data_IF_877134844218
#
_entry.id   IF_877134844218
#
_cell.length_a   1.000
_cell.length_b   1.000
_cell.length_c   1.000
_cell.angle_alpha   90.00
_cell.angle_beta   90.00
_cell.angle_gamma   90.00
#
_symmetry.space_group_name_H-M   'P 1'
#
loop_
_entity.id
_entity.type
_entity.pdbx_description
1 polymer ?
#
# COMPACT_ATOMS: atom_id res chain seq x y z
N UNK A 1 -6.80 29.45 18.93
CA UNK A 1 -7.82 28.92 18.00
C UNK A 1 -7.55 30.16 17.10
N UNK A 2 -6.77 30.29 16.12
CA UNK A 2 -6.52 31.44 15.47
C UNK A 2 -6.75 30.66 13.65
N UNK A 3 -6.64 29.54 13.29
CA UNK A 3 -6.59 29.08 12.07
C UNK A 3 -7.75 29.51 11.43
N UNK A 4 -9.56 29.40 12.13
CA UNK A 4 -10.51 29.56 11.81
C UNK A 4 -11.18 31.13 11.35
N UNK A 5 -10.27 31.59 12.10
CA UNK A 5 -10.68 33.29 12.05
C UNK A 5 -10.52 33.88 11.13
N UNK A 6 -9.29 33.40 10.22
CA UNK A 6 -8.80 33.83 9.20
C UNK A 6 -9.61 32.98 7.68
N UNK A 7 -10.09 32.22 7.91
CA UNK A 7 -10.56 31.67 6.90
C UNK A 7 -12.14 32.71 6.62
N UNK A 8 -12.47 32.64 7.24
CA UNK A 8 -13.70 33.73 7.19
C UNK A 8 -12.98 35.19 6.30
N UNK A 9 -12.14 35.98 6.34
CA UNK A 9 -11.34 37.06 5.34
C UNK A 9 -11.46 36.88 4.29
N UNK A 10 -11.32 35.41 3.67
CA UNK A 10 -11.00 35.19 2.70
C UNK A 10 -11.77 35.61 1.28
N UNK A 11 -11.14 35.29 0.55
CA UNK A 11 -12.28 35.74 -1.07
C UNK A 11 -12.55 34.84 -1.25
N UNK A 12 -14.21 34.58 -1.93
CA UNK A 12 -15.02 33.77 -2.14
C UNK A 12 -14.22 32.35 -2.99
N UNK A 13 -13.67 32.89 -3.86
CA UNK A 13 -12.61 31.68 -4.75
C UNK A 13 -11.68 31.15 -3.83
N UNK A 14 -10.77 31.36 -3.05
CA UNK A 14 -10.10 31.25 -2.36
C UNK A 14 -10.45 29.95 -0.88
N UNK A 15 -11.67 30.14 -0.70
CA UNK A 15 -12.42 29.29 0.17
C UNK A 15 -12.91 28.04 -0.60
N UNK A 16 -13.21 28.57 -1.62
CA UNK A 16 -13.62 27.22 -2.72
C UNK A 16 -12.23 26.00 -3.31
N UNK A 17 -11.62 27.24 -3.29
CA UNK A 17 -10.06 26.26 -3.64
C UNK A 17 -9.68 25.40 -2.31
N UNK A 18 -9.70 26.10 -1.01
CA UNK A 18 -9.17 25.34 0.04
C UNK A 18 -10.29 24.18 -0.05
N UNK A 19 -11.41 24.43 0.05
CA UNK A 19 -12.66 22.98 0.00
C UNK A 19 -12.20 22.18 -0.62
N UNK A 20 -12.25 22.55 -1.70
CA UNK A 20 -11.50 21.89 -3.17
C UNK A 20 -10.47 20.63 -3.12
N UNK A 21 -9.39 21.84 -2.79
CA UNK A 21 -7.84 20.78 -1.83
C UNK A 21 -8.46 20.16 -0.98
N UNK A 22 -9.18 20.14 -0.02
CA UNK A 22 -8.92 19.48 1.32
C UNK A 22 -9.98 18.07 0.61
N UNK A 23 -10.74 18.42 0.20
CA UNK A 23 -11.73 17.01 -0.24
C UNK A 23 -10.79 16.48 -1.12
N UNK A 24 -10.29 16.90 -2.14
CA UNK A 24 -9.53 16.46 -3.11
C UNK A 24 -8.88 15.54 -2.56
N UNK A 25 -7.93 16.13 -1.66
CA UNK A 25 -7.01 15.40 -1.04
C UNK A 25 -7.11 14.16 -0.16
N UNK A 26 -8.27 14.77 0.70
CA UNK A 26 -8.67 13.64 1.60
C UNK A 26 -9.30 12.35 0.60
N UNK A 27 -10.31 12.29 -0.09
CA UNK A 27 -10.97 11.32 -1.98
C UNK A 27 -9.25 10.52 -2.01
N UNK A 28 -8.41 11.50 -2.45
CA UNK A 28 -7.37 10.90 -3.15
C UNK A 28 -6.71 9.90 -1.96
N UNK A 29 -6.45 10.85 -0.61
CA UNK A 29 -5.35 9.89 0.73
C UNK A 29 -6.49 8.40 0.95
N UNK A 30 -7.60 8.57 1.02
CA UNK A 30 -8.10 7.62 1.56
C UNK A 30 -8.17 6.41 0.54
N UNK A 31 -8.11 6.36 -0.95
CA UNK A 31 -7.89 5.39 -1.80
C UNK A 31 -6.59 5.26 -2.22
N UNK A 32 -5.57 6.23 -1.91
CA UNK A 32 -4.40 5.70 -1.79
C UNK A 32 -4.15 4.99 -0.83
N UNK A 33 -4.41 5.00 0.29
CA UNK A 33 -4.32 4.53 1.70
C UNK A 33 -5.10 2.68 1.40
N UNK A 34 -5.77 2.65 1.14
CA UNK A 34 -7.07 1.09 1.09
C UNK A 34 -5.88 0.13 0.14
N UNK A 35 -5.44 1.12 -1.52
CA UNK A 35 -4.58 0.50 -2.17
C UNK A 35 -3.61 0.27 -1.99
N UNK A 36 -2.86 1.06 -1.27
CA UNK A 36 -1.16 0.52 -0.35
C UNK A 36 -1.46 -0.30 0.76
N UNK A 37 -2.56 -0.11 1.76
CA UNK A 37 -2.71 -1.18 2.54
C UNK A 37 -3.20 -2.79 1.97
N UNK A 38 -3.88 -2.79 0.96
CA UNK A 38 -4.95 -3.84 0.56
C UNK A 38 -3.81 -4.48 -0.95
N UNK A 39 -2.38 -4.04 -1.72
CA UNK A 39 -1.69 -4.42 -2.69
C UNK A 39 -0.44 -5.24 -1.84
N UNK A 40 -0.39 -4.55 -0.43
CA UNK A 40 0.79 -5.90 0.11
C UNK A 40 0.16 -7.33 0.23
N UNK A 41 -0.75 -7.96 -0.14
CA UNK A 41 -1.59 -9.25 0.10
C UNK A 41 -0.60 -10.36 -0.70
N UNK A 42 0.25 -9.93 -1.49
CA UNK A 42 0.88 -10.48 -2.55
C UNK A 42 2.18 -11.41 -1.54
N UNK A 43 2.53 -11.38 -0.27
CA UNK A 43 3.31 -11.65 0.17
C UNK A 43 3.40 -13.24 0.44
N UNK A 44 1.94 -12.97 0.69
CA UNK A 44 1.32 -14.52 1.25
C UNK A 44 1.88 -15.34 0.04
N UNK A 45 1.61 -15.02 -1.06
CA UNK A 45 1.70 -16.15 -2.28
C UNK A 45 3.55 -16.19 -2.83
N UNK A 46 4.13 -14.92 -2.54
CA UNK A 46 5.32 -15.09 -2.84
C UNK A 46 5.91 -15.86 -1.72
N UNK A 47 5.73 -15.54 -0.18
CA UNK A 47 6.27 -16.96 0.41
C UNK A 47 5.89 -18.23 0.23
N UNK A 48 4.74 -18.54 -0.54
CA UNK A 48 4.56 -19.55 -0.52
C UNK A 48 5.11 -20.51 -1.78
N UNK A 49 5.25 -19.44 -3.08
CA UNK A 49 5.97 -19.92 -4.41
C UNK A 49 7.46 -20.33 -3.59
N UNK A 50 8.17 -19.56 -2.69
CA UNK A 50 9.69 -19.68 -2.33
C UNK A 50 9.74 -20.77 -1.35
N UNK A 51 8.47 -21.07 -0.77
CA UNK A 51 8.63 -22.66 0.43
C UNK A 51 8.39 -23.11 -0.71
N UNK A 52 7.51 -23.68 -1.97
CA UNK A 52 7.51 -24.48 -2.69
C UNK A 52 8.50 -25.11 -3.90
N UNK A 53 9.33 -23.56 -3.84
CA UNK A 53 10.68 -23.64 -4.69
C UNK A 53 11.62 -24.34 -4.26
N UNK A 54 11.85 -24.18 -2.67
CA UNK A 54 12.83 -24.80 -1.74
C UNK A 54 12.46 -26.55 -1.45
N UNK A 55 11.36 -26.73 -1.00
CA UNK A 55 11.08 -28.43 -1.07
C UNK A 55 11.48 -29.25 -2.17
N UNK A 56 11.13 -28.41 -3.66
CA UNK A 56 11.70 -29.36 -4.27
C UNK A 56 12.98 -29.24 -5.18
N UNK A 57 13.78 -28.19 -4.77
CA UNK A 57 15.55 -28.72 -4.07
C UNK A 57 16.18 -29.86 -3.30
N UNK A 58 15.15 -30.38 -2.50
CA UNK A 58 15.73 -31.17 -1.12
C UNK A 58 15.56 -32.41 -1.79
N UNK A 59 14.30 -32.22 -2.10
CA UNK A 59 13.69 -33.75 -3.15
C UNK A 59 14.84 -34.26 -3.84
N UNK A 60 15.15 -33.25 -4.98
CA UNK A 60 16.13 -33.58 -5.53
C UNK A 60 17.48 -34.42 -5.25
N UNK A 61 18.02 -34.15 -4.51
CA UNK A 61 19.22 -34.23 -3.36
C UNK A 61 18.70 -35.38 -2.39
N UNK A 62 18.00 -35.48 -2.30
CA UNK A 62 17.65 -37.06 -1.17
C UNK A 62 16.99 -37.69 -2.39
N UNK A 63 17.02 -37.67 -3.58
CA UNK A 63 16.84 -38.81 -4.56
C UNK A 63 17.80 -39.59 -5.35
N UNK A 64 19.06 -38.69 -5.06
CA UNK A 64 20.80 -39.08 -5.61
C UNK A 64 20.91 -40.29 -4.71
N UNK A 65 21.25 -41.88 -5.49
CA UNK A 65 21.44 -42.80 -4.30
C UNK A 65 23.43 -41.86 -3.79
N UNK A 66 23.53 -42.81 -2.94
CA UNK A 66 25.05 -42.49 -1.84
C UNK A 66 25.61 -43.31 -3.16
N UNK A 67 27.13 -42.15 -3.24
CA UNK A 67 28.02 -42.76 -4.59
C UNK A 67 28.76 -43.70 -3.90
N UNK A 68 28.50 -45.18 -4.12
CA UNK A 68 29.59 -45.92 -3.82
C UNK A 68 31.05 -45.15 -3.68
#
# INVERSE_FOLDING_TARGET
MSTFLNFGSFAPKTKNLVVAGGLTSFVFGVYFYTMRAVGGTDELQIAIDKFEEQKGKVETESSLPPRS
#
